data_IF_381367947051
#
_entry.id   IF_381367947051
#
_cell.length_a   1.000
_cell.length_b   1.000
_cell.length_c   1.000
_cell.angle_alpha   90.00
_cell.angle_beta   90.00
_cell.angle_gamma   90.00
#
_symmetry.space_group_name_H-M   'P 1'
#
loop_
_entity.id
_entity.type
_entity.pdbx_description
1 polymer ?
2 non-polymer ?
3 non-polymer ?
4 water ?
#
# COMPACT_ATOMS: atom_id res chain seq x y z
N UNK A 1 6.18 -15.48 14.74
CA UNK A 1 5.03 -14.58 14.73
C UNK A 1 4.02 -14.96 13.66
N UNK A 2 2.92 -14.22 13.59
CA UNK A 2 1.80 -14.52 12.73
C UNK A 2 1.33 -13.27 11.99
N UNK A 3 0.94 -13.43 10.73
CA UNK A 3 0.49 -12.30 9.92
C UNK A 3 -0.59 -12.75 8.94
N UNK A 4 -1.69 -12.00 8.87
CA UNK A 4 -2.75 -12.31 7.91
C UNK A 4 -2.29 -11.94 6.51
N UNK A 5 -2.63 -12.78 5.53
CA UNK A 5 -2.31 -12.47 4.14
C UNK A 5 -2.83 -11.08 3.79
N UNK A 6 -2.06 -10.34 2.98
CA UNK A 6 -2.47 -9.02 2.54
C UNK A 6 -2.34 -7.93 3.57
N UNK A 7 -1.62 -8.19 4.67
CA UNK A 7 -1.33 -7.19 5.68
C UNK A 7 0.17 -6.99 5.83
N UNK A 8 0.54 -5.87 6.42
CA UNK A 8 1.92 -5.55 6.76
C UNK A 8 2.13 -5.67 8.26
N UNK A 9 3.37 -5.95 8.66
CA UNK A 9 3.76 -5.77 10.05
C UNK A 9 5.06 -5.00 10.12
N UNK A 10 5.24 -4.33 11.25
CA UNK A 10 6.47 -3.60 11.54
C UNK A 10 7.32 -4.49 12.44
N UNK A 11 8.38 -5.06 11.87
CA UNK A 11 9.29 -5.91 12.61
C UNK A 11 10.32 -5.05 13.33
N UNK A 12 10.57 -5.39 14.60
CA UNK A 12 11.50 -4.65 15.45
C UNK A 12 12.79 -5.46 15.64
N UNK A 13 13.94 -4.82 15.46
CA UNK A 13 15.23 -5.48 15.60
C UNK A 13 16.18 -4.60 16.41
N UNK A 14 17.14 -5.23 17.10
CA UNK A 14 18.20 -4.47 17.77
C UNK A 14 19.05 -3.73 16.73
N UNK A 15 19.42 -2.49 17.04
CA UNK A 15 20.21 -1.69 16.10
C UNK A 15 21.69 -2.06 16.14
N UNK A 16 22.24 -2.29 17.33
CA UNK A 16 23.67 -2.48 17.47
C UNK A 16 24.16 -3.66 16.62
N UNK A 17 25.16 -3.39 15.77
CA UNK A 17 25.89 -4.41 15.01
C UNK A 17 25.03 -5.08 13.94
N UNK A 18 23.85 -4.54 13.66
CA UNK A 18 23.03 -5.02 12.54
C UNK A 18 23.65 -4.63 11.20
N UNK A 19 23.62 -5.57 10.26
CA UNK A 19 24.16 -5.34 8.92
C UNK A 19 23.11 -5.37 7.82
N UNK A 20 22.25 -6.40 7.79
CA UNK A 20 21.23 -6.49 6.75
C UNK A 20 20.16 -7.50 7.13
N UNK A 21 18.99 -7.31 6.56
CA UNK A 21 17.83 -8.15 6.81
C UNK A 21 17.35 -8.71 5.48
N UNK A 22 17.25 -10.02 5.39
CA UNK A 22 17.02 -10.69 4.13
C UNK A 22 15.87 -11.68 4.19
N UNK A 23 15.21 -11.82 3.06
CA UNK A 23 14.20 -12.86 2.83
C UNK A 23 14.65 -13.61 1.58
N UNK A 24 15.35 -14.73 1.75
CA UNK A 24 15.81 -15.56 0.63
C UNK A 24 16.45 -14.72 -0.47
N UNK A 25 17.56 -14.08 -0.13
CA UNK A 25 18.36 -13.25 -1.05
C UNK A 25 17.65 -11.99 -1.52
N UNK A 26 16.48 -11.67 -0.96
CA UNK A 26 15.87 -10.36 -1.12
C UNK A 26 16.23 -9.52 0.10
N UNK A 27 16.71 -8.30 -0.13
CA UNK A 27 17.07 -7.40 0.96
C UNK A 27 15.86 -6.58 1.40
N UNK A 28 15.69 -6.47 2.70
CA UNK A 28 14.59 -5.69 3.29
C UNK A 28 15.21 -4.49 3.98
N UNK A 29 14.87 -3.27 3.58
CA UNK A 29 15.46 -2.08 4.21
C UNK A 29 14.93 -1.88 5.62
N UNK A 30 15.71 -1.14 6.41
CA UNK A 30 15.37 -0.83 7.79
C UNK A 30 15.32 0.69 7.96
N UNK A 31 14.65 1.14 9.03
CA UNK A 31 14.64 2.55 9.40
C UNK A 31 14.58 2.64 10.91
N UNK A 32 14.85 3.84 11.42
CA UNK A 32 14.96 4.03 12.86
C UNK A 32 13.62 3.85 13.55
N UNK A 33 13.66 3.27 14.73
CA UNK A 33 12.49 3.28 15.59
C UNK A 33 12.43 4.65 16.26
N UNK A 34 11.36 5.42 16.05
CA UNK A 34 11.35 6.82 16.52
C UNK A 34 11.30 6.97 18.03
N UNK A 35 11.02 5.91 18.78
CA UNK A 35 10.87 6.01 20.22
C UNK A 35 11.83 5.14 21.02
N UNK A 36 12.58 4.25 20.38
CA UNK A 36 13.60 3.45 21.06
C UNK A 36 14.87 3.52 20.22
N UNK A 37 15.86 4.27 20.68
CA UNK A 37 17.09 4.49 19.93
C UNK A 37 17.90 3.21 19.74
N UNK A 38 17.64 2.19 20.54
CA UNK A 38 18.34 0.92 20.45
C UNK A 38 17.70 -0.03 19.44
N UNK A 39 16.59 0.36 18.82
CA UNK A 39 15.86 -0.50 17.91
C UNK A 39 15.80 0.10 16.51
N UNK A 40 15.67 -0.76 15.51
CA UNK A 40 15.27 -0.36 14.16
C UNK A 40 14.00 -1.14 13.79
N UNK A 41 13.40 -0.70 12.69
CA UNK A 41 12.15 -1.26 12.19
C UNK A 41 12.34 -1.70 10.75
N UNK A 42 11.52 -2.67 10.35
CA UNK A 42 11.36 -3.04 8.94
C UNK A 42 9.90 -3.38 8.69
N UNK A 43 9.44 -3.13 7.46
CA UNK A 43 8.07 -3.44 7.06
C UNK A 43 8.09 -4.74 6.27
N UNK A 44 7.36 -5.75 6.75
CA UNK A 44 7.19 -7.02 6.05
C UNK A 44 5.73 -7.18 5.67
N UNK A 45 5.47 -7.49 4.40
CA UNK A 45 4.12 -7.63 3.87
C UNK A 45 3.94 -9.01 3.25
N UNK A 46 2.79 -9.63 3.52
CA UNK A 46 2.42 -10.84 2.79
C UNK A 46 1.48 -10.50 1.65
N UNK A 47 1.64 -11.07 0.46
CA UNK A 47 0.68 -10.79 -0.60
C UNK A 47 -0.65 -11.48 -0.28
N UNK A 48 -1.74 -10.87 -0.74
CA UNK A 48 -3.04 -11.50 -0.53
C UNK A 48 -3.15 -12.79 -1.33
N UNK A 49 -2.77 -12.74 -2.60
CA UNK A 49 -2.91 -13.90 -3.49
C UNK A 49 -1.72 -14.82 -3.34
N UNK A 50 -1.99 -16.12 -3.28
CA UNK A 50 -1.02 -17.20 -3.27
C UNK A 50 0.22 -16.86 -2.42
N UNK A 51 0.04 -16.62 -1.13
CA UNK A 51 1.19 -16.32 -0.27
C UNK A 51 1.90 -17.60 0.13
N UNK A 52 3.17 -17.51 0.53
CA UNK A 52 3.82 -18.67 1.14
C UNK A 52 3.08 -19.05 2.41
N UNK A 53 3.29 -20.28 2.86
CA UNK A 53 2.66 -20.71 4.09
C UNK A 53 3.43 -20.25 5.33
N UNK A 54 4.74 -20.12 5.20
CA UNK A 54 5.58 -19.62 6.27
C UNK A 54 6.69 -18.80 5.63
N UNK A 55 7.32 -17.94 6.45
CA UNK A 55 8.41 -17.10 5.99
C UNK A 55 9.50 -17.06 7.06
N UNK A 56 10.75 -17.28 6.65
CA UNK A 56 11.90 -17.16 7.54
C UNK A 56 12.74 -15.96 7.09
N UNK A 57 12.86 -14.96 7.94
CA UNK A 57 13.71 -13.81 7.67
C UNK A 57 14.99 -13.95 8.49
N UNK A 58 16.10 -13.52 7.91
CA UNK A 58 17.39 -13.56 8.61
C UNK A 58 17.89 -12.13 8.78
N UNK A 59 18.13 -11.75 10.03
CA UNK A 59 18.84 -10.51 10.33
C UNK A 59 20.30 -10.87 10.55
N UNK A 60 21.18 -10.37 9.69
CA UNK A 60 22.61 -10.60 9.82
C UNK A 60 23.24 -9.49 10.65
N UNK A 61 23.94 -9.89 11.69
CA UNK A 61 24.70 -8.99 12.54
C UNK A 61 26.17 -9.18 12.26
N UNK A 62 27.00 -8.35 12.91
CA UNK A 62 28.43 -8.47 12.70
C UNK A 62 28.97 -9.84 13.07
N UNK A 63 28.42 -10.51 14.10
CA UNK A 63 29.01 -11.82 14.41
C UNK A 63 27.97 -12.88 14.71
N UNK A 64 26.72 -12.65 14.34
CA UNK A 64 25.66 -13.63 14.58
C UNK A 64 24.52 -13.34 13.61
N UNK A 65 23.61 -14.29 13.50
CA UNK A 65 22.39 -14.14 12.72
C UNK A 65 21.18 -14.40 13.61
N UNK A 66 20.08 -13.72 13.29
CA UNK A 66 18.82 -13.92 13.99
C UNK A 66 17.77 -14.34 12.99
N UNK A 67 17.07 -15.43 13.28
CA UNK A 67 16.00 -15.96 12.46
C UNK A 67 14.65 -15.48 12.97
N UNK A 68 13.76 -15.13 12.03
CA UNK A 68 12.43 -14.62 12.34
C UNK A 68 11.43 -15.39 11.48
N UNK A 69 10.56 -16.17 12.13
CA UNK A 69 9.55 -16.97 11.46
C UNK A 69 8.20 -16.26 11.51
N UNK A 70 7.56 -16.11 10.35
CA UNK A 70 6.22 -15.54 10.24
C UNK A 70 5.31 -16.58 9.61
N UNK A 71 4.31 -17.03 10.36
CA UNK A 71 3.29 -17.91 9.80
C UNK A 71 2.20 -17.08 9.13
N UNK A 72 1.80 -17.48 7.93
CA UNK A 72 0.75 -16.81 7.21
C UNK A 72 -0.61 -17.24 7.76
N UNK A 73 -1.45 -16.27 8.08
CA UNK A 73 -2.82 -16.55 8.51
C UNK A 73 -3.77 -16.23 7.39
N UNK A 74 -4.80 -17.06 7.26
CA UNK A 74 -5.80 -16.85 6.22
C UNK A 74 -6.68 -15.64 6.51
N UNK A 75 -6.83 -15.27 7.78
CA UNK A 75 -7.73 -14.19 8.16
C UNK A 75 -9.18 -14.61 8.07
N UNK A 76 -10.04 -13.61 7.93
CA UNK A 76 -11.47 -13.88 7.82
C UNK A 76 -12.09 -12.85 6.89
N UNK A 77 -11.43 -12.60 5.77
CA UNK A 77 -11.99 -11.72 4.75
C UNK A 77 -13.30 -12.27 4.22
N UNK A 78 -14.12 -11.37 3.69
CA UNK A 78 -15.33 -11.79 2.99
C UNK A 78 -14.96 -12.39 1.65
N UNK A 79 -15.62 -13.48 1.29
CA UNK A 79 -15.24 -14.25 0.13
C UNK A 79 -16.49 -14.85 -0.50
N UNK A 80 -16.46 -14.95 -1.83
CA UNK A 80 -17.58 -15.51 -2.58
C UNK A 80 -17.05 -16.40 -3.69
N UNK A 81 -17.73 -17.54 -3.89
CA UNK A 81 -17.38 -18.45 -4.97
C UNK A 81 -17.66 -17.78 -6.32
N UNK A 82 -16.63 -17.70 -7.16
CA UNK A 82 -16.77 -17.20 -8.52
C UNK A 82 -17.17 -18.38 -9.40
N UNK A 83 -18.40 -18.33 -9.94
CA UNK A 83 -19.01 -19.54 -10.50
C UNK A 83 -18.61 -19.83 -11.94
N UNK A 84 -18.11 -18.84 -12.68
CA UNK A 84 -17.63 -19.12 -14.04
C UNK A 84 -16.35 -19.95 -13.99
N UNK A 85 -15.44 -19.59 -13.09
CA UNK A 85 -14.01 -19.91 -13.11
C UNK A 85 -13.30 -19.16 -14.22
N UNK A 86 -13.74 -19.34 -15.47
CA UNK A 86 -13.01 -18.99 -16.71
C UNK A 86 -12.08 -17.79 -16.60
N UNK A 87 -12.48 -16.77 -15.83
CA UNK A 87 -11.68 -15.61 -15.40
C UNK A 87 -10.52 -15.17 -16.28
N UNK A 88 -10.48 -15.58 -17.54
CA UNK A 88 -9.48 -15.05 -18.47
C UNK A 88 -10.18 -14.07 -19.39
N UNK A 89 -9.73 -12.81 -19.35
CA UNK A 89 -10.33 -11.75 -20.15
C UNK A 89 -9.40 -11.45 -21.32
N UNK A 90 -9.99 -10.97 -22.40
CA UNK A 90 -9.29 -10.74 -23.66
C UNK A 90 -9.50 -9.29 -24.07
N UNK A 91 -8.76 -8.35 -23.47
CA UNK A 91 -8.90 -6.96 -23.86
C UNK A 91 -8.48 -6.75 -25.31
N UNK A 92 -9.02 -5.74 -25.98
CA UNK A 92 -8.51 -5.40 -27.32
C UNK A 92 -7.02 -5.09 -27.24
N UNK A 93 -6.31 -5.36 -28.34
CA UNK A 93 -4.85 -5.31 -28.27
C UNK A 93 -4.36 -3.92 -27.84
N UNK A 94 -5.07 -2.87 -28.22
CA UNK A 94 -4.63 -1.53 -27.81
C UNK A 94 -4.77 -1.33 -26.29
N UNK A 95 -5.80 -1.91 -25.68
CA UNK A 95 -5.95 -1.82 -24.22
C UNK A 95 -4.85 -2.62 -23.53
N UNK A 96 -4.53 -3.80 -24.07
CA UNK A 96 -3.45 -4.63 -23.52
C UNK A 96 -2.15 -3.86 -23.47
N UNK A 97 -1.84 -3.12 -24.52
CA UNK A 97 -0.57 -2.39 -24.58
C UNK A 97 -0.53 -1.28 -23.54
N UNK A 98 -1.64 -0.55 -23.39
CA UNK A 98 -1.69 0.48 -22.38
C UNK A 98 -1.56 -0.11 -20.98
N UNK A 99 -2.22 -1.25 -20.72
CA UNK A 99 -2.12 -1.87 -19.39
C UNK A 99 -0.69 -2.31 -19.11
N UNK A 100 -0.06 -2.96 -20.10
CA UNK A 100 1.32 -3.40 -19.93
C UNK A 100 2.27 -2.22 -19.73
N UNK A 101 2.07 -1.13 -20.48
CA UNK A 101 2.95 0.01 -20.33
C UNK A 101 2.79 0.64 -18.94
N UNK A 102 1.54 0.80 -18.48
CA UNK A 102 1.34 1.37 -17.15
C UNK A 102 1.82 0.44 -16.03
N UNK A 103 1.80 -0.87 -16.27
CA UNK A 103 2.34 -1.81 -15.28
C UNK A 103 3.85 -1.68 -15.16
N UNK A 104 4.57 -1.63 -16.29
CA UNK A 104 6.00 -1.42 -16.21
C UNK A 104 6.33 -0.09 -15.53
N UNK A 105 5.57 0.97 -15.80
CA UNK A 105 5.83 2.23 -15.11
C UNK A 105 5.60 2.09 -13.62
N UNK A 106 4.46 1.52 -13.22
CA UNK A 106 4.15 1.43 -11.80
C UNK A 106 5.17 0.57 -11.07
N UNK A 107 5.58 -0.54 -11.69
CA UNK A 107 6.57 -1.43 -11.07
C UNK A 107 7.85 -0.67 -10.73
N UNK A 108 8.33 0.15 -11.68
CA UNK A 108 9.56 0.90 -11.44
C UNK A 108 9.37 1.97 -10.36
N UNK A 109 8.20 2.61 -10.34
CA UNK A 109 7.96 3.65 -9.34
C UNK A 109 7.97 3.06 -7.94
N UNK A 110 7.32 1.90 -7.76
CA UNK A 110 7.21 1.29 -6.45
C UNK A 110 8.52 0.68 -5.96
N UNK A 111 9.47 0.41 -6.84
CA UNK A 111 10.75 -0.15 -6.42
C UNK A 111 11.83 0.91 -6.27
N UNK A 112 11.54 2.18 -6.56
CA UNK A 112 12.47 3.29 -6.32
C UNK A 112 12.30 3.71 -4.85
N UNK A 113 13.14 3.16 -3.99
CA UNK A 113 12.97 3.28 -2.54
C UNK A 113 13.53 4.59 -2.01
N UNK A 114 12.73 5.31 -1.21
CA UNK A 114 13.21 6.56 -0.60
C UNK A 114 13.63 6.28 0.84
N UNK A 115 14.92 6.47 1.19
CA UNK A 115 15.39 5.98 2.50
C UNK A 115 15.27 7.02 3.61
N UNK A 116 14.18 7.78 3.61
CA UNK A 116 13.93 8.76 4.66
C UNK A 116 12.43 8.99 4.76
N UNK A 117 12.01 9.54 5.90
CA UNK A 117 10.60 9.85 6.14
C UNK A 117 10.21 11.12 5.40
N UNK A 118 9.27 11.01 4.46
CA UNK A 118 8.64 12.19 3.88
C UNK A 118 7.33 12.53 4.56
N UNK A 119 6.82 11.63 5.39
CA UNK A 119 5.54 11.81 6.05
C UNK A 119 5.68 12.75 7.26
N UNK A 120 4.53 13.14 7.81
CA UNK A 120 4.46 14.07 8.92
C UNK A 120 3.60 13.43 10.01
N UNK A 121 4.22 12.58 10.83
CA UNK A 121 3.47 11.92 11.89
C UNK A 121 2.43 10.97 11.35
N UNK A 122 1.28 10.93 12.03
CA UNK A 122 0.21 9.98 11.70
C UNK A 122 -0.38 10.24 10.32
N UNK A 123 -0.78 9.16 9.65
CA UNK A 123 -1.71 9.26 8.53
C UNK A 123 -3.07 9.74 9.02
N UNK A 124 -3.71 10.62 8.26
CA UNK A 124 -5.12 10.93 8.42
C UNK A 124 -5.92 10.28 7.28
N UNK A 125 -7.22 10.14 7.50
CA UNK A 125 -8.09 9.62 6.44
C UNK A 125 -8.14 10.65 5.30
N UNK A 126 -8.18 10.22 4.03
CA UNK A 126 -8.18 11.21 2.93
C UNK A 126 -9.48 11.98 2.79
N UNK A 127 -10.56 11.54 3.43
CA UNK A 127 -11.78 12.32 3.52
C UNK A 127 -12.56 11.82 4.73
N UNK A 128 -13.42 12.67 5.27
CA UNK A 128 -14.03 12.34 6.55
C UNK A 128 -15.32 11.56 6.41
N UNK A 129 -15.30 10.57 5.51
CA UNK A 129 -16.46 9.75 5.19
C UNK A 129 -16.27 8.36 5.79
N UNK A 130 -16.97 7.38 5.23
CA UNK A 130 -17.04 6.05 5.79
C UNK A 130 -16.80 5.01 4.70
N UNK A 131 -16.35 3.84 5.13
CA UNK A 131 -16.03 2.74 4.22
C UNK A 131 -17.32 2.12 3.71
N UNK A 132 -17.43 1.96 2.39
CA UNK A 132 -18.56 1.27 1.80
C UNK A 132 -18.22 -0.15 1.38
N UNK A 133 -16.96 -0.40 1.02
CA UNK A 133 -16.52 -1.73 0.63
C UNK A 133 -15.06 -1.85 1.05
N UNK A 134 -14.77 -2.75 1.99
CA UNK A 134 -13.43 -2.76 2.56
C UNK A 134 -12.47 -3.64 1.76
N UNK A 135 -11.19 -3.55 2.13
CA UNK A 135 -10.10 -4.30 1.50
C UNK A 135 -10.35 -5.81 1.58
N UNK A 136 -9.90 -6.52 0.55
CA UNK A 136 -9.73 -7.94 0.69
C UNK A 136 -10.96 -8.79 0.42
N UNK A 137 -12.04 -8.19 -0.06
CA UNK A 137 -13.17 -9.00 -0.48
C UNK A 137 -12.75 -9.83 -1.68
N UNK A 138 -12.90 -11.15 -1.57
CA UNK A 138 -12.26 -12.09 -2.49
C UNK A 138 -13.29 -12.82 -3.34
N UNK A 139 -12.90 -13.13 -4.57
CA UNK A 139 -13.65 -14.03 -5.43
C UNK A 139 -12.79 -15.26 -5.68
N UNK A 140 -13.29 -16.42 -5.27
CA UNK A 140 -12.55 -17.68 -5.31
C UNK A 140 -13.07 -18.56 -6.43
N UNK A 141 -12.19 -19.32 -7.09
CA UNK A 141 -12.73 -20.38 -7.93
C UNK A 141 -12.94 -21.61 -7.04
N UNK A 142 -12.46 -22.79 -7.42
CA UNK A 142 -12.62 -23.99 -6.60
C UNK A 142 -12.31 -23.70 -5.13
N UNK A 143 -11.06 -23.33 -4.83
CA UNK A 143 -10.76 -22.56 -3.62
C UNK A 143 -9.38 -21.94 -3.69
N UNK A 144 -8.99 -21.42 -4.84
CA UNK A 144 -7.91 -20.45 -4.84
C UNK A 144 -8.49 -19.08 -5.17
N UNK A 145 -7.91 -18.06 -4.54
CA UNK A 145 -8.36 -16.69 -4.76
C UNK A 145 -8.05 -16.29 -6.19
N UNK A 146 -9.09 -15.97 -6.96
CA UNK A 146 -8.95 -15.46 -8.32
C UNK A 146 -8.78 -13.95 -8.39
N UNK A 147 -9.44 -13.21 -7.49
CA UNK A 147 -9.33 -11.76 -7.47
C UNK A 147 -9.76 -11.27 -6.09
N UNK A 148 -9.46 -10.00 -5.83
CA UNK A 148 -9.77 -9.39 -4.55
C UNK A 148 -9.68 -7.87 -4.67
N UNK A 149 -10.40 -7.19 -3.78
CA UNK A 149 -10.36 -5.73 -3.68
C UNK A 149 -9.04 -5.30 -3.03
N UNK A 150 -8.17 -4.64 -3.80
CA UNK A 150 -6.82 -4.34 -3.34
C UNK A 150 -6.70 -2.96 -2.68
N UNK A 151 -7.83 -2.37 -2.30
CA UNK A 151 -7.88 -1.13 -1.55
C UNK A 151 -9.20 -1.06 -0.83
N UNK A 152 -9.51 0.11 -0.27
CA UNK A 152 -10.75 0.30 0.47
C UNK A 152 -11.52 1.48 -0.12
N UNK A 153 -12.85 1.37 -0.13
CA UNK A 153 -13.71 2.36 -0.78
C UNK A 153 -14.44 3.23 0.25
N UNK A 154 -14.36 4.54 0.08
CA UNK A 154 -15.09 5.50 0.91
C UNK A 154 -16.27 6.08 0.15
N UNK A 155 -17.41 6.21 0.83
CA UNK A 155 -18.54 6.91 0.23
C UNK A 155 -18.16 8.35 -0.08
N UNK A 156 -18.56 8.82 -1.26
CA UNK A 156 -18.26 10.19 -1.65
C UNK A 156 -19.16 10.54 -2.84
N UNK A 157 -19.94 11.61 -2.71
CA UNK A 157 -20.60 12.14 -3.87
C UNK A 157 -19.54 12.58 -4.87
N UNK A 158 -19.87 12.50 -6.17
CA UNK A 158 -18.95 13.01 -7.19
C UNK A 158 -18.58 14.46 -6.88
N UNK A 159 -17.30 14.76 -6.95
CA UNK A 159 -16.82 16.10 -6.68
C UNK A 159 -16.38 16.37 -5.26
N UNK A 160 -16.34 15.35 -4.39
CA UNK A 160 -15.93 15.54 -3.01
C UNK A 160 -14.41 15.79 -2.94
N UNK A 161 -13.95 16.80 -2.20
CA UNK A 161 -12.52 17.03 -2.08
C UNK A 161 -11.82 15.84 -1.43
N UNK A 162 -10.64 15.49 -1.97
CA UNK A 162 -9.81 14.40 -1.47
C UNK A 162 -8.48 14.98 -1.01
N UNK A 163 -8.04 14.61 0.18
CA UNK A 163 -6.83 15.19 0.77
C UNK A 163 -5.76 14.13 0.97
N UNK A 164 -4.50 14.54 0.84
CA UNK A 164 -3.38 13.63 1.07
C UNK A 164 -3.45 13.03 2.47
N UNK A 165 -3.39 11.71 2.57
CA UNK A 165 -3.43 11.08 3.88
C UNK A 165 -2.17 11.34 4.70
N UNK A 166 -1.05 11.67 4.05
CA UNK A 166 0.15 12.10 4.74
C UNK A 166 1.01 12.90 3.76
N UNK A 167 2.05 13.53 4.30
CA UNK A 167 2.99 14.28 3.47
C UNK A 167 3.82 13.36 2.58
N UNK A 168 4.22 13.87 1.43
CA UNK A 168 5.15 13.10 0.62
C UNK A 168 5.41 13.75 -0.73
N UNK A 169 5.69 12.91 -1.73
CA UNK A 169 6.03 13.37 -3.07
C UNK A 169 5.13 12.65 -4.07
N UNK A 170 4.46 13.40 -4.92
CA UNK A 170 3.57 12.82 -5.93
C UNK A 170 4.39 12.09 -6.98
N UNK A 171 4.11 10.80 -7.18
CA UNK A 171 4.77 9.98 -8.20
C UNK A 171 3.91 9.69 -9.41
N UNK A 172 2.60 9.60 -9.24
CA UNK A 172 1.66 9.37 -10.33
C UNK A 172 0.52 10.37 -10.18
N UNK A 173 0.08 10.93 -11.31
CA UNK A 173 -1.02 11.87 -11.35
C UNK A 173 -1.58 11.94 -12.77
N UNK A 174 -2.33 10.91 -13.18
CA UNK A 174 -2.79 10.81 -14.56
C UNK A 174 -3.85 9.72 -14.68
N UNK A 175 -4.46 9.65 -15.87
CA UNK A 175 -5.47 8.65 -16.17
C UNK A 175 -4.81 7.32 -16.50
N UNK A 176 -5.14 6.28 -15.73
CA UNK A 176 -4.58 4.95 -15.96
C UNK A 176 -5.70 3.92 -16.10
N UNK A 177 -5.45 2.85 -16.85
CA UNK A 177 -6.48 1.83 -16.98
C UNK A 177 -6.74 1.17 -15.64
N UNK A 178 -8.01 0.85 -15.36
CA UNK A 178 -8.51 0.26 -14.12
C UNK A 178 -8.59 1.30 -13.02
N UNK A 179 -7.49 1.99 -12.74
CA UNK A 179 -7.52 2.98 -11.67
C UNK A 179 -8.22 4.28 -12.07
N UNK A 180 -8.49 4.51 -13.35
CA UNK A 180 -9.02 5.82 -13.71
C UNK A 180 -8.01 6.94 -13.43
N UNK A 181 -8.56 8.15 -13.24
CA UNK A 181 -7.73 9.25 -12.76
C UNK A 181 -7.14 8.91 -11.42
N UNK A 182 -5.81 8.87 -11.33
CA UNK A 182 -5.18 8.37 -10.12
C UNK A 182 -4.01 9.25 -9.68
N UNK A 183 -3.87 9.30 -8.36
CA UNK A 183 -2.75 9.93 -7.70
C UNK A 183 -2.07 8.88 -6.83
N UNK A 184 -0.74 8.87 -6.85
CA UNK A 184 0.05 8.00 -5.99
C UNK A 184 1.11 8.86 -5.32
N UNK A 185 1.23 8.73 -4.00
CA UNK A 185 2.16 9.56 -3.22
C UNK A 185 3.17 8.64 -2.53
N UNK A 186 4.45 8.96 -2.70
CA UNK A 186 5.55 8.32 -1.97
C UNK A 186 5.70 9.00 -0.62
N UNK A 187 5.60 8.24 0.46
CA UNK A 187 5.75 8.76 1.82
C UNK A 187 7.14 8.46 2.39
N UNK A 188 8.00 7.78 1.64
CA UNK A 188 9.23 7.28 2.19
C UNK A 188 9.10 5.86 2.72
N UNK A 189 10.25 5.19 2.82
CA UNK A 189 10.36 3.86 3.41
C UNK A 189 9.55 2.83 2.62
N UNK A 190 9.38 3.06 1.31
CA UNK A 190 8.58 2.15 0.50
C UNK A 190 7.10 2.17 0.78
N UNK A 191 6.57 3.19 1.45
CA UNK A 191 5.14 3.35 1.71
C UNK A 191 4.53 4.31 0.69
N UNK A 192 3.51 3.85 -0.04
CA UNK A 192 2.80 4.68 -1.02
C UNK A 192 1.31 4.64 -0.73
N UNK A 193 0.65 5.80 -0.79
CA UNK A 193 -0.81 5.86 -0.73
C UNK A 193 -1.38 6.13 -2.12
N UNK A 194 -2.57 5.58 -2.37
CA UNK A 194 -3.16 5.57 -3.71
C UNK A 194 -4.57 6.13 -3.65
N UNK A 195 -4.91 6.93 -4.65
CA UNK A 195 -6.19 7.64 -4.71
C UNK A 195 -6.72 7.46 -6.12
N UNK A 196 -7.73 6.60 -6.29
CA UNK A 196 -8.16 6.17 -7.62
C UNK A 196 -9.59 6.59 -7.89
N UNK A 197 -9.93 6.56 -9.19
CA UNK A 197 -11.27 6.83 -9.70
C UNK A 197 -11.67 8.29 -9.53
N UNK A 198 -10.67 9.18 -9.50
CA UNK A 198 -10.93 10.59 -9.29
C UNK A 198 -11.64 11.19 -10.50
N UNK A 199 -12.42 12.23 -10.23
CA UNK A 199 -13.01 13.01 -11.32
C UNK A 199 -12.14 14.19 -11.71
N UNK A 200 -11.22 14.59 -10.85
CA UNK A 200 -10.31 15.71 -11.14
C UNK A 200 -9.01 15.49 -10.38
N UNK A 201 -7.89 15.75 -11.05
CA UNK A 201 -6.57 15.65 -10.44
C UNK A 201 -6.04 17.06 -10.24
N UNK A 202 -5.62 17.38 -9.00
CA UNK A 202 -5.19 18.73 -8.68
C UNK A 202 -3.69 18.82 -8.34
N UNK A 203 -2.90 17.80 -8.69
CA UNK A 203 -1.46 17.81 -8.44
C UNK A 203 -0.73 17.33 -9.69
N UNK A 204 0.61 17.50 -9.67
CA UNK A 204 1.53 17.16 -10.73
C UNK A 204 2.60 16.22 -10.21
N UNK A 205 3.14 15.36 -11.09
CA UNK A 205 4.21 14.46 -10.66
C UNK A 205 5.40 15.28 -10.16
N UNK A 206 5.97 14.83 -9.05
CA UNK A 206 7.12 15.46 -8.44
C UNK A 206 6.80 16.59 -7.50
N UNK A 207 5.54 17.00 -7.43
CA UNK A 207 5.11 17.99 -6.45
C UNK A 207 5.30 17.47 -5.03
N UNK A 208 5.75 18.35 -4.14
CA UNK A 208 5.76 18.05 -2.70
C UNK A 208 4.37 18.34 -2.15
N UNK A 209 3.81 17.40 -1.40
CA UNK A 209 2.43 17.51 -0.95
C UNK A 209 2.41 17.40 0.57
N UNK A 210 1.65 18.27 1.22
CA UNK A 210 1.52 18.25 2.67
C UNK A 210 0.36 17.37 3.08
N UNK A 211 0.44 16.83 4.31
CA UNK A 211 -0.67 16.05 4.84
C UNK A 211 -1.91 16.93 4.91
N UNK A 212 -3.05 16.42 4.46
CA UNK A 212 -4.27 17.19 4.51
C UNK A 212 -4.41 18.18 3.38
N UNK A 213 -3.49 18.21 2.44
CA UNK A 213 -3.58 19.09 1.30
C UNK A 213 -4.40 18.43 0.18
N UNK A 214 -5.10 19.27 -0.58
CA UNK A 214 -6.00 18.76 -1.61
C UNK A 214 -5.22 18.12 -2.75
N UNK A 215 -5.62 16.90 -3.14
CA UNK A 215 -5.00 16.25 -4.30
C UNK A 215 -5.95 16.05 -5.47
N UNK A 216 -7.26 16.23 -5.27
CA UNK A 216 -8.17 16.10 -6.39
C UNK A 216 -9.61 16.07 -5.88
N UNK A 217 -10.50 15.67 -6.79
CA UNK A 217 -11.91 15.54 -6.48
C UNK A 217 -12.36 14.12 -6.75
N UNK A 218 -13.21 13.59 -5.87
CA UNK A 218 -13.66 12.22 -6.03
C UNK A 218 -14.50 12.09 -7.29
N UNK A 219 -14.53 10.87 -7.83
CA UNK A 219 -15.26 10.67 -9.06
C UNK A 219 -15.92 9.31 -9.10
N UNK A 220 -15.76 8.61 -10.23
CA UNK A 220 -16.34 7.28 -10.45
C UNK A 220 -17.86 7.32 -10.51
N UNK A 221 -18.40 8.39 -11.10
CA UNK A 221 -19.85 8.50 -11.29
C UNK A 221 -20.42 7.28 -12.02
N UNK A 222 -19.72 6.85 -13.08
CA UNK A 222 -20.10 5.65 -13.78
C UNK A 222 -19.13 4.50 -13.55
N UNK A 223 -19.20 3.88 -12.37
CA UNK A 223 -18.48 2.65 -12.09
C UNK A 223 -19.49 1.55 -11.84
N UNK A 224 -18.98 0.31 -11.74
CA UNK A 224 -19.83 -0.83 -11.46
C UNK A 224 -20.67 -0.64 -10.19
N UNK A 225 -20.23 0.24 -9.27
CA UNK A 225 -20.91 0.45 -7.99
C UNK A 225 -21.12 1.93 -7.64
N UNK A 226 -20.85 2.86 -8.55
CA UNK A 226 -21.19 4.24 -8.33
C UNK A 226 -20.16 5.02 -7.51
N UNK A 227 -20.43 6.30 -7.30
CA UNK A 227 -19.37 7.23 -6.89
C UNK A 227 -18.74 6.87 -5.54
N UNK A 228 -17.42 7.00 -5.47
CA UNK A 228 -16.68 6.65 -4.26
C UNK A 228 -15.23 7.02 -4.49
N UNK A 229 -14.46 7.08 -3.39
CA UNK A 229 -13.00 7.15 -3.46
C UNK A 229 -12.44 5.77 -3.15
N UNK A 230 -11.58 5.27 -4.03
CA UNK A 230 -10.82 4.06 -3.73
C UNK A 230 -9.47 4.50 -3.18
N UNK A 231 -9.15 4.01 -1.99
CA UNK A 231 -7.94 4.36 -1.27
C UNK A 231 -7.09 3.11 -1.13
N UNK A 232 -5.81 3.21 -1.47
CA UNK A 232 -4.92 2.07 -1.39
C UNK A 232 -3.63 2.43 -0.68
N UNK A 233 -2.97 1.41 -0.15
CA UNK A 233 -1.64 1.53 0.44
C UNK A 233 -0.76 0.40 -0.11
N UNK A 234 0.41 0.75 -0.64
CA UNK A 234 1.42 -0.23 -1.00
C UNK A 234 2.56 -0.06 -0.02
N UNK A 235 2.97 -1.16 0.60
CA UNK A 235 4.05 -1.11 1.57
C UNK A 235 4.72 -2.48 1.61
N UNK A 236 6.05 -2.49 1.75
CA UNK A 236 6.75 -3.74 1.65
C UNK A 236 6.61 -4.37 0.29
N UNK A 237 6.40 -3.55 -0.74
CA UNK A 237 6.29 -4.03 -2.10
C UNK A 237 4.94 -4.61 -2.49
N UNK A 238 3.93 -4.57 -1.61
CA UNK A 238 2.66 -5.24 -1.84
C UNK A 238 1.50 -4.32 -1.47
N UNK A 239 0.35 -4.52 -2.11
CA UNK A 239 -0.89 -3.90 -1.63
C UNK A 239 -1.26 -4.53 -0.30
N UNK A 240 -1.47 -3.69 0.73
CA UNK A 240 -1.87 -4.19 2.03
C UNK A 240 -3.16 -3.50 2.46
N UNK A 241 -3.86 -4.15 3.39
CA UNK A 241 -5.04 -3.64 4.07
C UNK A 241 -4.78 -2.22 4.54
N UNK A 242 -5.35 -1.19 3.91
CA UNK A 242 -4.85 0.17 4.20
C UNK A 242 -5.22 0.66 5.59
N UNK A 243 -6.44 0.39 6.06
CA UNK A 243 -6.80 0.84 7.41
C UNK A 243 -6.03 0.08 8.47
N UNK A 244 -5.75 -1.20 8.24
CA UNK A 244 -4.94 -1.94 9.18
C UNK A 244 -3.50 -1.42 9.16
N UNK A 245 -2.99 -1.05 7.98
CA UNK A 245 -1.65 -0.47 7.91
C UNK A 245 -1.59 0.86 8.63
N UNK A 246 -2.57 1.72 8.37
CA UNK A 246 -2.59 3.04 8.99
C UNK A 246 -2.63 2.91 10.51
N UNK A 247 -3.43 1.98 11.02
CA UNK A 247 -3.48 1.76 12.46
C UNK A 247 -2.10 1.38 13.00
N UNK A 248 -1.42 0.45 12.33
CA UNK A 248 -0.10 0.00 12.79
C UNK A 248 0.93 1.11 12.66
N UNK A 249 0.93 1.82 11.53
CA UNK A 249 1.89 2.90 11.33
C UNK A 249 1.71 3.99 12.38
N UNK A 250 0.46 4.38 12.64
CA UNK A 250 0.20 5.47 13.57
C UNK A 250 0.62 5.10 14.99
N UNK A 251 0.44 3.84 15.38
CA UNK A 251 0.87 3.47 16.72
C UNK A 251 2.35 3.75 16.93
N UNK A 252 3.14 3.71 15.85
CA UNK A 252 4.58 3.93 15.94
C UNK A 252 4.95 5.40 15.79
N UNK A 253 4.37 6.08 14.78
CA UNK A 253 4.85 7.39 14.35
C UNK A 253 3.96 8.56 14.78
N UNK A 254 2.85 8.32 15.46
CA UNK A 254 1.88 9.42 15.62
C UNK A 254 2.41 10.55 16.49
N UNK A 255 3.46 10.34 17.28
CA UNK A 255 3.99 11.44 18.07
C UNK A 255 5.12 12.20 17.35
N UNK A 256 5.43 11.84 16.11
CA UNK A 256 6.48 12.43 15.32
C UNK A 256 5.96 13.59 14.46
N UNK A 257 6.89 14.40 13.96
CA UNK A 257 6.53 15.48 13.05
C UNK A 257 7.69 15.76 12.10
N UNK A 258 7.34 16.25 10.91
CA UNK A 258 8.32 16.60 9.89
C UNK A 258 7.68 17.55 8.90
N UNK A 259 8.37 18.64 8.58
CA UNK A 259 8.00 19.50 7.47
C UNK A 259 9.08 19.40 6.39
N UNK A 260 8.67 19.48 5.12
CA UNK A 260 9.61 19.21 4.04
C UNK A 260 10.76 20.22 4.07
N UNK A 261 11.98 19.72 3.90
CA UNK A 261 13.17 20.55 3.87
C UNK A 261 13.92 20.48 2.54
N UNK A 262 13.43 19.70 1.58
CA UNK A 262 14.18 19.44 0.33
C UNK A 262 13.33 19.58 -0.94
X LIG B 1 -12.06 0.04 -4.78
X LIG C 1 -1.08 0.30 -9.41
X LIG C 1 -0.11 -0.78 -9.28
X LIG C 1 -0.41 1.60 -9.25
X LIG C 1 -1.69 0.22 -10.74
X LIG C 1 -2.13 0.18 -8.38
#
# INVERSE_FOLDING_TARGET
MELIKGQALFLELDKKDFLSLKNNDKNIPTFAHPKNQEKILAIFSLPYKNPPQNTKLIAFYKDKKEEIFIKTLEGNYKSEKLQVENKKIFPPKTIQERIAKELKEANAIYSSYTPKALFNGAFNIPLNSFITSDFGKARTFNEKVASYHSGTDFRAATGTPIYAANSGVVKIAKDRYFAGNSVVIDHGFGIYSQYYALSKIDVKVGQKIKKGELIGLSGASGRVSGPHLHFGILAGGKQVDPLDFVSKFNAIFQLEHHHHHH
ZN ZN
SO4 S O1 O2 O3 O4
#
